data_IF_039473727650
#
_entry.id   IF_039473727650
#
_cell.length_a   1.000
_cell.length_b   1.000
_cell.length_c   1.000
_cell.angle_alpha   90.00
_cell.angle_beta   90.00
_cell.angle_gamma   90.00
#
_symmetry.space_group_name_H-M   'P 1'
#
loop_
_entity.id
_entity.type
_entity.pdbx_description
1 polymer ?
#
# COMPACT_ATOMS: atom_id res chain seq x y z
N UNK A 1 -9.23 -8.07 7.45
CA UNK A 1 -8.00 -9.05 7.36
C UNK A 1 -8.86 -10.56 7.11
N UNK A 2 -7.98 -11.28 6.26
CA UNK A 2 -8.68 -12.76 6.12
C UNK A 2 -8.97 -13.19 7.31
N UNK A 3 -9.75 -14.07 7.91
CA UNK A 3 -10.19 -14.14 9.27
C UNK A 3 -9.77 -15.40 9.63
N UNK A 4 -9.17 -16.82 8.94
CA UNK A 4 -8.71 -17.60 9.57
C UNK A 4 -7.67 -18.45 9.18
N UNK A 5 -7.61 -18.56 7.55
CA UNK A 5 -6.57 -18.72 7.12
C UNK A 5 -4.75 -17.93 7.24
N UNK A 6 -4.87 -16.75 7.49
CA UNK A 6 -4.13 -16.17 8.20
C UNK A 6 -3.04 -17.01 9.14
N UNK A 7 -3.49 -17.35 9.86
CA UNK A 7 -3.01 -18.13 11.33
C UNK A 7 -3.10 -20.13 11.18
N UNK A 8 -3.94 -20.51 10.28
CA UNK A 8 -4.30 -21.57 10.59
C UNK A 8 -4.23 -22.31 8.91
N UNK A 9 -3.94 -23.81 8.72
CA UNK A 9 -3.89 -24.24 7.84
C UNK A 9 -4.86 -24.32 6.68
N UNK A 10 -5.60 -24.23 5.72
CA UNK A 10 -6.61 -24.39 4.78
C UNK A 10 -7.18 -26.37 5.66
N UNK A 11 -6.64 -27.15 6.02
CA UNK A 11 -6.84 -28.79 7.08
C UNK A 11 -7.95 -27.91 7.83
N UNK A 12 -7.33 -27.20 8.91
CA UNK A 12 -7.82 -26.52 10.34
C UNK A 12 -8.61 -25.80 9.99
N UNK A 13 -8.91 -25.01 8.82
CA UNK A 13 -10.38 -23.94 8.67
C UNK A 13 -11.32 -25.33 8.28
N UNK A 14 -11.11 -26.10 7.43
CA UNK A 14 -12.04 -27.33 7.07
C UNK A 14 -12.90 -27.90 8.87
N UNK A 15 -11.62 -28.21 9.12
CA UNK A 15 -12.51 -28.99 10.17
C UNK A 15 -12.92 -27.93 10.98
N UNK A 16 -12.93 -26.50 11.52
CA UNK A 16 -13.61 -25.91 12.01
C UNK A 16 -14.52 -25.60 11.71
N UNK A 17 -14.98 -25.49 10.25
CA UNK A 17 -15.91 -24.69 9.64
C UNK A 17 -17.05 -26.37 9.30
N UNK A 18 -17.02 -27.67 9.48
CA UNK A 18 -17.35 -28.27 9.65
C UNK A 18 -18.34 -29.18 10.83
N UNK A 19 -17.30 -28.22 12.40
CA UNK A 19 -17.75 -28.38 13.59
C UNK A 19 -18.72 -27.77 13.88
N UNK A 20 -19.29 -26.62 12.96
CA UNK A 20 -19.88 -25.21 13.35
C UNK A 20 -21.54 -25.90 12.53
N UNK A 21 -22.84 -26.09 13.47
CA UNK A 21 -24.08 -25.53 12.82
C UNK A 21 -24.26 -24.67 11.80
N UNK A 22 -25.39 -25.54 10.75
CA UNK A 22 -25.65 -24.68 9.63
C UNK A 22 -26.07 -23.11 9.60
N UNK A 23 -26.48 -22.84 10.63
CA UNK A 23 -27.16 -21.02 10.88
C UNK A 23 -25.96 -20.48 11.19
N UNK A 24 -24.98 -20.67 12.31
CA UNK A 24 -24.10 -20.15 12.41
C UNK A 24 -23.40 -19.77 11.22
N UNK A 25 -23.07 -20.88 10.07
CA UNK A 25 -21.70 -20.91 8.68
C UNK A 25 -22.85 -20.01 7.67
N UNK A 26 -23.89 -19.85 7.92
CA UNK A 26 -24.81 -18.96 7.19
C UNK A 26 -24.80 -17.13 7.54
N UNK A 27 -24.44 -17.19 9.03
CA UNK A 27 -23.81 -15.89 10.01
C UNK A 27 -22.46 -15.17 9.14
N UNK A 28 -21.68 -16.17 9.59
CA UNK A 28 -20.08 -16.26 9.08
C UNK A 28 -19.73 -15.69 8.00
N UNK A 29 -20.55 -16.21 6.88
CA UNK A 29 -21.03 -16.04 5.16
C UNK A 29 -21.10 -14.40 5.14
N UNK A 30 -22.78 -13.84 5.83
CA UNK A 30 -22.86 -12.91 5.78
C UNK A 30 -21.66 -11.98 6.14
N UNK A 31 -20.52 -12.24 7.59
CA UNK A 31 -19.70 -11.16 7.67
C UNK A 31 -18.71 -11.04 6.83
N UNK A 32 -18.23 -12.07 6.03
CA UNK A 32 -17.45 -12.00 4.73
C UNK A 32 -17.66 -10.57 3.97
N UNK A 33 -18.79 -10.36 3.38
CA UNK A 33 -19.33 -9.09 2.65
C UNK A 33 -18.24 -7.96 2.73
N UNK A 34 -18.76 -7.36 4.07
CA UNK A 34 -18.34 -6.13 4.57
C UNK A 34 -16.76 -6.29 4.53
N UNK A 35 -15.83 -7.10 5.04
CA UNK A 35 -14.92 -7.49 4.75
C UNK A 35 -14.02 -7.04 3.27
N UNK A 36 -14.87 -8.21 2.57
CA UNK A 36 -14.23 -7.97 1.46
C UNK A 36 -14.31 -6.57 0.41
N UNK A 37 -15.47 -5.81 0.67
CA UNK A 37 -15.21 -4.14 0.46
C UNK A 37 -14.72 -3.49 1.39
N UNK A 38 -14.10 -4.01 2.32
CA UNK A 38 -12.89 -3.11 3.04
C UNK A 38 -11.51 -3.77 2.81
N UNK A 39 -11.49 -4.39 2.27
CA UNK A 39 -9.88 -5.14 1.34
C UNK A 39 -9.98 -4.46 0.43
N UNK A 40 -11.24 -4.22 -0.80
CA UNK A 40 -11.14 -3.92 -2.25
C UNK A 40 -10.65 -2.14 -1.85
N UNK A 41 -11.44 -1.59 -1.03
CA UNK A 41 -11.31 -0.07 -0.71
C UNK A 41 -9.81 0.52 0.15
N UNK A 42 -9.13 -0.76 0.97
CA UNK A 42 -7.49 -0.76 1.07
C UNK A 42 -6.82 -0.68 -0.33
N UNK A 43 -7.18 -1.45 -0.66
CA UNK A 43 -6.26 -1.81 -2.26
C UNK A 43 -6.51 -0.50 -3.21
N UNK A 44 -7.50 -0.20 -3.53
CA UNK A 44 -7.61 1.19 -4.00
C UNK A 44 -7.23 2.31 -3.56
N UNK A 45 -7.41 2.55 -2.45
CA UNK A 45 -6.32 3.95 -1.89
C UNK A 45 -5.11 3.61 -1.84
N UNK A 46 -4.29 2.16 -1.76
CA UNK A 46 -2.91 2.41 -1.71
C UNK A 46 -2.43 2.56 -3.49
N UNK A 47 -3.16 1.85 -4.31
CA UNK A 47 -3.14 2.21 -5.65
C UNK A 47 -3.25 3.24 -5.97
N UNK A 48 -3.89 4.29 -5.41
CA UNK A 48 -4.03 5.71 -5.39
C UNK A 48 -3.03 6.76 -5.16
N UNK A 49 -2.44 5.84 -4.17
CA UNK A 49 -1.31 6.60 -3.33
C UNK A 49 0.05 6.68 -4.04
N UNK A 50 -0.06 4.74 -4.59
CA UNK A 50 1.04 4.60 -5.39
C UNK A 50 1.19 5.85 -6.52
N UNK A 51 0.27 5.69 -7.30
CA UNK A 51 0.27 7.05 -8.19
C UNK A 51 0.35 8.03 -7.81
N UNK A 52 0.22 8.72 -7.05
CA UNK A 52 0.34 9.89 -6.70
C UNK A 52 1.91 10.15 -6.30
N UNK A 53 2.76 8.90 -5.58
CA UNK A 53 4.06 8.87 -4.84
C UNK A 53 4.61 8.93 -6.25
N UNK A 54 4.75 8.14 -7.74
CA UNK A 54 4.84 7.74 -9.06
C UNK A 54 4.99 9.51 -9.57
N UNK A 55 3.96 9.91 -9.44
CA UNK A 55 3.73 11.39 -10.17
C UNK A 55 5.23 12.58 -9.54
N UNK A 56 4.91 12.27 -8.05
CA UNK A 56 5.53 13.14 -7.37
C UNK A 56 7.25 13.01 -7.76
N UNK A 57 7.57 11.51 -7.49
CA UNK A 57 8.77 11.06 -8.28
C UNK A 57 9.44 11.69 -9.44
N UNK A 58 8.59 11.68 -10.45
CA UNK A 58 8.51 12.05 -11.94
C UNK A 58 9.16 13.87 -11.78
N UNK A 59 7.95 13.87 -11.00
CA UNK A 59 8.04 15.91 -10.75
C UNK A 59 9.69 15.97 -10.23
N UNK A 60 10.16 15.21 -9.44
CA UNK A 60 11.66 15.69 -8.79
C UNK A 60 12.85 15.41 -9.28
N UNK A 61 12.62 13.90 -10.12
CA UNK A 61 13.67 13.75 -10.87
C UNK A 61 13.91 15.00 -11.97
N UNK A 62 12.62 15.15 -12.86
CA UNK A 62 12.46 16.18 -13.67
C UNK A 62 13.63 17.61 -12.76
N UNK A 63 12.50 18.38 -11.53
CA UNK A 63 13.03 19.01 -11.39
C UNK A 63 15.33 19.49 -10.87
N UNK A 64 15.04 17.95 -10.84
CA UNK A 64 16.67 17.38 -10.40
C UNK A 64 17.75 17.82 -11.72
N UNK A 65 16.69 17.50 -12.92
CA UNK A 65 17.59 17.67 -14.22
C UNK A 65 17.58 19.17 -14.36
N UNK A 66 16.66 19.45 -14.42
CA UNK A 66 16.59 21.64 -14.02
C UNK A 66 17.71 22.06 -13.94
N UNK A 67 17.98 21.72 -12.63
CA UNK A 67 18.77 22.17 -11.34
C UNK A 67 19.96 21.98 -12.04
N UNK A 68 20.25 20.53 -12.66
CA UNK A 68 21.91 19.87 -13.06
C UNK A 68 22.16 20.72 -14.21
N UNK A 69 21.05 20.77 -15.50
CA UNK A 69 21.24 22.08 -16.25
C UNK A 69 21.68 23.30 -15.80
N UNK A 70 21.66 24.20 -14.42
CA UNK A 70 21.85 25.63 -14.39
C UNK A 70 23.33 25.38 -13.38
N UNK A 71 23.68 24.27 -13.16
CA UNK A 71 25.31 23.82 -12.91
C UNK A 71 26.57 24.71 -13.83
N UNK A 72 26.00 25.57 -14.82
CA UNK A 72 27.06 25.93 -15.97
C UNK A 72 27.21 27.30 -15.11
N UNK A 73 26.14 27.68 -15.40
CA UNK A 73 25.73 29.26 -14.74
C UNK A 73 26.18 29.78 -12.92
N UNK A 74 25.95 28.37 -12.35
CA UNK A 74 26.44 28.44 -10.99
C UNK A 74 27.62 28.50 -11.05
N UNK A 75 28.39 27.85 -11.70
CA UNK A 75 30.25 27.97 -11.76
C UNK A 75 30.57 29.11 -12.32
N UNK A 76 29.92 29.96 -13.29
CA UNK A 76 29.98 31.45 -13.76
C UNK A 76 29.60 32.50 -12.29
N UNK A 77 28.78 32.37 -11.66
CA UNK A 77 28.59 33.26 -10.48
C UNK A 77 29.39 33.15 -9.98
N UNK A 78 30.14 31.70 -9.26
CA UNK A 78 30.85 31.23 -8.25
C UNK A 78 32.33 31.97 -8.77
N UNK A 79 32.70 32.03 -9.99
CA UNK A 79 33.64 32.68 -10.60
C UNK A 79 34.23 34.48 -10.13
N UNK A 80 32.61 34.77 -10.89
CA UNK A 80 32.58 36.00 -10.61
C UNK A 80 32.73 36.96 -8.97
N UNK A 81 32.02 35.72 -8.13
CA UNK A 81 32.32 36.22 -6.83
C UNK A 81 33.59 36.00 -6.67
N UNK A 82 34.73 34.93 -6.96
CA UNK A 82 35.99 34.40 -6.50
C UNK A 82 36.64 35.99 -7.06
N UNK A 83 36.15 36.46 -8.65
CA UNK A 83 36.94 37.51 -8.78
C UNK A 83 36.95 38.99 -7.98
N UNK A 84 35.36 39.23 -7.72
CA UNK A 84 35.29 40.27 -6.55
C UNK A 84 36.12 40.52 -5.55
N UNK A 85 35.67 39.25 -4.84
CA UNK A 85 36.65 38.73 -3.73
C UNK A 85 38.24 39.34 -3.79
N UNK A 86 38.91 38.77 -4.68
CA UNK A 86 40.18 38.99 -5.28
C UNK A 86 40.35 40.56 -5.55
N UNK A 87 39.65 41.23 -6.23
CA UNK A 87 39.51 42.24 -6.74
C UNK A 87 39.77 43.42 -5.31
N UNK A 88 38.64 43.28 -4.43
CA UNK A 88 38.60 43.71 -3.05
C UNK A 88 40.07 43.48 -2.30
N UNK A 89 40.93 42.56 -2.11
CA UNK A 89 41.89 42.45 -1.65
C UNK A 89 42.84 43.41 -1.87
N UNK A 90 43.13 43.61 -2.97
CA UNK A 90 44.00 44.40 -3.83
C UNK A 90 43.35 45.98 -4.10
N UNK A 91 41.88 46.60 -3.59
CA UNK A 91 41.71 48.01 -3.39
C UNK A 91 40.98 47.89 -2.85
N UNK A 92 40.86 49.43 -1.74
CA UNK A 92 39.90 49.69 -1.28
C UNK A 92 40.06 50.00 0.41
N UNK A 93 38.80 50.87 0.94
CA UNK A 93 39.22 51.03 2.26
C UNK A 93 39.39 50.14 3.23
N UNK A 94 39.82 50.49 4.56
CA UNK A 94 40.15 48.76 5.33
C UNK A 94 38.30 48.42 5.81
N UNK A 95 37.41 49.64 5.72
CA UNK A 95 35.80 49.20 6.57
C UNK A 95 35.55 48.69 5.16
N UNK A 96 35.26 48.90 3.93
CA UNK A 96 34.52 48.53 2.82
C UNK A 96 34.83 47.22 2.63
N UNK A 97 36.64 47.02 3.11
CA UNK A 97 37.05 45.82 2.69
C UNK A 97 36.33 44.63 3.69
N UNK A 98 36.38 44.75 4.82
CA UNK A 98 35.93 44.38 6.12
C UNK A 98 34.47 43.61 5.64
N UNK A 99 33.23 44.71 5.18
CA UNK A 99 31.77 44.64 4.77
C UNK A 99 31.57 43.90 3.59
N UNK A 100 32.38 44.13 2.80
CA UNK A 100 32.33 43.32 1.43
C UNK A 100 33.07 41.65 1.46
N UNK A 101 33.74 42.28 2.27
CA UNK A 101 34.29 40.30 2.86
C UNK A 101 33.51 39.31 3.76
N UNK A 102 32.70 40.64 4.57
CA UNK A 102 31.74 39.58 5.49
C UNK A 102 30.31 39.14 4.57
N UNK A 103 30.19 40.17 4.05
CA UNK A 103 28.87 39.79 2.65
C UNK A 103 28.69 38.84 1.93
N UNK A 104 30.36 38.21 1.21
CA UNK A 104 30.67 37.58 0.44
C UNK A 104 31.08 36.06 0.93
N UNK A 105 31.83 36.31 2.06
CA UNK A 105 32.00 34.84 2.74
C UNK A 105 30.66 34.19 3.36
N UNK A 106 29.60 35.55 3.45
CA UNK A 106 28.31 34.80 4.08
C UNK A 106 27.48 34.17 2.92
N UNK A 107 28.28 34.03 1.78
CA UNK A 107 26.96 33.21 1.15
C UNK A 107 27.86 32.75 -0.59
N UNK A 108 27.74 31.29 -0.97
CA UNK A 108 28.38 30.81 -2.07
C UNK A 108 27.40 30.70 -2.65
N UNK A 109 27.06 30.58 -3.95
CA UNK A 109 26.53 30.33 -5.40
C UNK A 109 26.42 28.83 -5.37
N UNK A 110 27.98 28.12 -5.20
CA UNK A 110 27.94 26.95 -5.30
C UNK A 110 27.33 25.74 -4.31
N UNK A 111 27.90 26.54 -2.89
CA UNK A 111 27.69 25.77 -1.68
C UNK A 111 26.03 25.54 -1.28
N UNK A 112 24.99 26.73 -1.79
CA UNK A 112 23.62 26.73 -2.20
C UNK A 112 23.12 25.61 -2.78
N UNK A 113 23.82 26.05 -4.32
CA UNK A 113 23.41 24.38 -5.42
C UNK A 113 23.36 22.99 -4.81
N UNK A 114 24.66 23.23 -4.31
CA UNK A 114 25.28 21.74 -3.48
C UNK A 114 24.27 21.06 -2.85
N UNK A 115 23.97 22.17 -1.58
CA UNK A 115 22.72 21.67 -1.11
C UNK A 115 21.28 21.56 -1.41
N UNK A 116 21.24 22.45 -2.54
CA UNK A 116 19.58 21.84 -3.34
C UNK A 116 19.90 20.89 -3.97
N UNK A 117 21.24 20.34 -4.56
CA UNK A 117 21.33 19.26 -4.97
C UNK A 117 21.39 18.15 -4.26
N UNK A 118 21.45 17.60 -3.14
CA UNK A 118 21.86 16.69 -2.36
C UNK A 118 20.43 16.48 -1.25
N UNK A 119 19.61 18.04 -1.17
CA UNK A 119 17.75 18.11 -0.86
C UNK A 119 16.98 17.39 -1.78
N UNK A 120 17.41 17.78 -3.26
CA UNK A 120 16.49 16.82 -3.94
C UNK A 120 17.19 15.40 -4.15
N UNK A 121 18.31 15.28 -4.19
CA UNK A 121 18.56 13.67 -4.30
C UNK A 121 18.50 12.82 -3.06
N UNK A 122 18.08 13.41 -1.97
CA UNK A 122 17.47 12.75 -0.63
C UNK A 122 15.55 12.00 -0.89
N UNK A 123 15.33 13.80 -1.56
CA UNK A 123 13.28 13.30 -1.69
C UNK A 123 13.23 12.57 -2.85
N UNK A 124 14.04 12.32 -3.77
CA UNK A 124 14.07 11.35 -4.83
C UNK A 124 14.04 9.87 -3.99
N UNK A 125 14.96 9.68 -3.72
CA UNK A 125 15.80 8.35 -2.27
C UNK A 125 14.14 8.45 -1.07
N UNK A 126 13.89 9.19 -1.15
CA UNK A 126 12.49 8.88 -0.14
C UNK A 126 11.13 8.80 -0.77
N UNK A 127 11.35 9.17 -2.23
CA UNK A 127 9.99 8.93 -2.98
C UNK A 127 9.97 7.17 -3.45
N UNK A 128 11.24 6.77 -3.65
CA UNK A 128 11.24 5.63 -4.00
C UNK A 128 11.69 4.30 -3.30
N UNK A 129 11.35 5.06 -1.49
CA UNK A 129 11.38 4.21 -0.73
C UNK A 129 9.81 4.31 -0.16
N UNK A 130 9.31 5.20 -0.82
CA UNK A 130 7.59 4.90 -0.19
C UNK A 130 7.04 3.98 -1.24
N UNK A 131 7.49 4.43 -2.73
CA UNK A 131 6.82 3.45 -3.80
C UNK A 131 7.28 1.89 -3.46
N UNK A 132 8.26 1.62 -2.66
CA UNK A 132 8.41 -0.10 -2.62
C UNK A 132 7.38 -0.38 -1.36
N UNK A 133 7.63 0.55 -0.17
CA UNK A 133 6.54 0.90 0.80
C UNK A 133 5.01 0.18 0.60
N UNK A 134 4.92 0.99 -0.35
CA UNK A 134 3.17 1.20 -0.73
C UNK A 134 2.82 0.10 -1.78
N UNK A 135 4.04 -0.72 -2.53
CA UNK A 135 3.65 -1.62 -3.34
C UNK A 135 3.64 -3.09 -2.55
N UNK A 136 4.29 -2.92 -1.65
CA UNK A 136 3.99 -3.87 -0.10
C UNK A 136 2.87 -4.34 0.05
N UNK A 137 2.41 -3.07 0.81
CA UNK A 137 0.69 -3.00 1.14
C UNK A 137 -0.04 -3.08 -0.10
N UNK A 138 -0.09 -3.43 -1.43
CA UNK A 138 -0.92 -3.60 -2.47
C UNK A 138 -0.82 -5.28 -2.24
N UNK A 139 0.46 -5.39 -2.26
CA UNK A 139 0.77 -7.29 -2.46
C UNK A 139 -0.24 -7.58 -1.36
N UNK A 140 0.16 -7.22 0.06
CA UNK A 140 -0.32 -7.83 0.93
C UNK A 140 -2.30 -7.80 1.17
N UNK A 141 -2.56 -6.52 0.16
CA UNK A 141 -4.17 -6.37 0.02
C UNK A 141 -4.74 -7.50 -1.03
N UNK A 142 -3.97 -7.58 -1.93
CA UNK A 142 -4.13 -8.96 -2.88
C UNK A 142 -3.87 -10.07 -2.14
N UNK A 143 -3.39 -10.33 -1.40
CA UNK A 143 -2.73 -11.66 -0.50
C UNK A 143 -4.19 -11.80 0.27
N UNK A 144 -4.18 -10.65 0.96
CA UNK A 144 -5.36 -10.84 1.84
C UNK A 144 -6.69 -11.17 1.57
N UNK A 145 -7.02 -10.49 0.25
CA UNK A 145 -8.51 -10.44 -1.19
C UNK A 145 -8.58 -12.03 -1.51
N UNK A 146 -7.26 -12.23 -1.79
CA UNK A 146 -7.36 -14.07 -2.43
C UNK A 146 -7.08 -15.11 -0.89
N UNK A 147 -6.81 -14.78 -0.56
CA UNK A 147 -6.85 -15.99 0.98
C UNK A 147 -8.50 -15.98 1.48
N UNK A 148 -9.09 -14.59 2.07
CA UNK A 148 -10.73 -14.26 1.94
C UNK A 148 -11.50 -14.77 0.98
N UNK A 149 -11.13 -14.99 -0.85
CA UNK A 149 -12.18 -15.21 -1.37
C UNK A 149 -11.58 -17.07 -1.53
N UNK A 150 -10.47 -17.84 -0.71
CA UNK A 150 -10.49 -19.09 -0.64
C UNK A 150 -11.71 -19.44 0.51
N UNK A 151 -11.38 -18.97 1.44
CA UNK A 151 -12.17 -19.21 2.91
C UNK A 151 -13.72 -18.98 2.68
N UNK A 152 -14.39 -17.77 2.06
CA UNK A 152 -15.53 -18.06 1.04
C UNK A 152 -15.91 -19.03 0.35
N UNK A 153 -15.14 -19.54 -0.92
CA UNK A 153 -15.03 -20.65 -1.79
C UNK A 153 -15.30 -21.88 -0.78
N UNK A 154 -14.42 -22.30 -0.03
CA UNK A 154 -14.69 -23.66 1.01
C UNK A 154 -15.58 -23.44 2.32
N UNK A 155 -16.10 -21.98 2.48
CA UNK A 155 -17.23 -22.03 3.33
C UNK A 155 -18.61 -22.02 2.55
N UNK A 156 -18.59 -21.53 1.71
CA UNK A 156 -19.81 -21.96 0.54
C UNK A 156 -20.23 -23.57 0.10
N UNK A 157 -18.64 -23.99 -0.08
CA UNK A 157 -19.09 -25.81 -0.37
C UNK A 157 -19.27 -26.74 0.79
N UNK A 158 -19.48 -26.29 2.08
CA UNK A 158 -19.62 -26.85 2.96
C UNK A 158 -21.29 -26.31 2.86
N UNK A 159 -21.68 -25.39 3.24
CA UNK A 159 -23.10 -24.74 3.52
C UNK A 159 -23.48 -25.72 2.15
N UNK A 160 -23.35 -25.32 1.07
CA UNK A 160 -24.11 -26.01 -0.04
C UNK A 160 -24.06 -27.43 0.22
N UNK A 161 -23.28 -28.61 0.51
CA UNK A 161 -23.07 -29.52 0.52
C UNK A 161 -24.17 -30.66 2.66
N UNK A 162 -24.31 -29.55 3.09
CA UNK A 162 -25.40 -29.81 4.46
C UNK A 162 -26.49 -29.21 4.16
N UNK A 163 -27.02 -28.39 3.11
CA UNK A 163 -28.32 -27.94 2.86
C UNK A 163 -29.06 -29.12 1.87
N UNK A 164 -27.55 -29.65 1.13
CA UNK A 164 -28.63 -31.06 0.23
C UNK A 164 -28.96 -32.33 0.87
N UNK A 165 -27.91 -32.41 2.36
CA UNK A 165 -27.91 -33.60 3.26
C UNK A 165 -29.31 -33.26 4.27
N UNK A 166 -29.57 -32.45 4.41
CA UNK A 166 -31.07 -31.63 5.11
C UNK A 166 -32.15 -32.11 4.22
N UNK A 167 -32.00 -31.56 3.15
CA UNK A 167 -33.19 -31.57 2.05
C UNK A 167 -33.32 -32.93 1.70
N UNK A 168 -31.76 -34.01 1.54
CA UNK A 168 -32.48 -35.26 1.03
C UNK A 168 -33.16 -36.27 2.33
N UNK A 169 -32.25 -35.39 3.84
CA UNK A 169 -33.30 -36.51 4.89
C UNK A 169 -34.64 -36.03 5.04
N UNK A 170 -35.11 -34.60 4.48
CA UNK A 170 -36.39 -34.26 4.73
C UNK A 170 -37.70 -35.72 3.30
N UNK A 171 -37.05 -35.44 1.92
CA UNK A 171 -37.50 -36.28 1.39
C UNK A 171 -37.83 -37.69 1.72
N UNK A 172 -36.52 -38.43 3.00
CA UNK A 172 -36.66 -40.00 2.99
C UNK A 172 -37.48 -40.08 3.95
N UNK A 173 -37.57 -38.87 4.55
CA UNK A 173 -38.84 -39.07 5.94
C UNK A 173 -39.88 -38.86 5.88
N UNK A 174 -40.46 -38.46 4.38
CA UNK A 174 -41.78 -38.36 3.76
C UNK A 174 -42.36 -39.14 3.05
N UNK A 175 -41.31 -39.89 2.71
CA UNK A 175 -41.59 -41.55 2.03
C UNK A 175 -42.06 -42.69 3.24
N UNK A 176 -41.48 -42.38 4.19
CA UNK A 176 -41.71 -43.30 5.65
C UNK A 176 -43.41 -43.08 5.89
N UNK A 177 -43.85 -41.95 5.90
CA UNK A 177 -45.22 -41.83 6.54
C UNK A 177 -46.65 -41.75 5.76
N UNK A 178 -46.26 -42.62 4.53
CA UNK A 178 -47.22 -43.23 3.67
C UNK A 178 -47.70 -44.36 3.53
N UNK A 179 -47.35 -45.04 4.15
CA UNK A 179 -47.97 -46.72 4.45
C UNK A 179 -48.82 -46.65 5.50
N UNK A 180 -50.55 -46.69 5.22
CA UNK A 180 -51.19 -47.31 6.29
C UNK A 180 -51.12 -48.74 6.38
N UNK A 181 -50.84 -49.33 8.03
CA UNK A 181 -50.55 -50.51 8.08
C UNK A 181 -52.07 -50.83 7.84
N UNK A 182 -52.25 -52.80 6.86
CA UNK A 182 -53.52 -53.24 7.22
C UNK A 182 -53.70 -54.35 8.40
N UNK A 183 -55.23 -53.41 8.95
CA UNK A 183 -55.55 -53.95 10.03
C UNK A 183 -55.97 -55.33 9.96
N UNK A 184 -54.73 -55.81 10.61
CA UNK A 184 -55.67 -57.44 10.98
C UNK A 184 -56.61 -57.38 11.13
N UNK A 185 -57.73 -58.01 11.60
CA UNK A 185 -58.97 -58.17 11.79
C UNK A 185 -58.65 -59.68 11.72
N UNK A 186 -58.90 -60.39 13.43
CA UNK A 186 -58.93 -61.57 13.90
C UNK A 186 -60.32 -62.54 13.34
#
# INVERSE_FOLDING_TARGET
>A
MAFFLKNKTVHELHIHLQSLPLNELIELNKKYGPHVIEIDARMERAEAQLKLVWEKLAQQEERYQLLLATEPKVMEEEAERAKTLANLEQGGSRSEKYLLRASLNSYSPLESYKINVASRLDAIKNSKQQIIQTEKRVQAAKNDMHLTALEISILNQIIKARKEAEQAAECANSDKAVYPQPSRSH
#
